data_IF_816291014659
#
_entry.id   IF_816291014659
#
_cell.length_a   1.000
_cell.length_b   1.000
_cell.length_c   1.000
_cell.angle_alpha   90.00
_cell.angle_beta   90.00
_cell.angle_gamma   90.00
#
_symmetry.space_group_name_H-M   'P 1'
#
loop_
_entity.id
_entity.type
_entity.pdbx_description
1 polymer ?
#
# COMPACT_ATOMS: atom_id res chain seq x y z
N UNK A 1 -30.49 -2.09 2.69
CA UNK A 1 -30.29 -3.14 3.76
C UNK A 1 -29.57 -1.82 4.88
N UNK A 2 -29.60 -0.85 5.31
CA UNK A 2 -29.79 0.00 6.24
C UNK A 2 -30.53 1.32 6.39
N UNK A 3 -31.93 0.78 5.87
CA UNK A 3 -32.66 1.80 5.92
C UNK A 3 -33.65 2.30 7.34
N UNK A 4 -33.14 1.11 8.38
CA UNK A 4 -33.57 1.72 9.63
C UNK A 4 -32.33 2.29 10.31
N UNK A 5 -31.10 2.54 10.22
CA UNK A 5 -30.10 2.48 10.16
C UNK A 5 -30.15 4.30 10.56
N UNK A 6 -29.62 4.85 11.87
CA UNK A 6 -29.57 6.37 12.28
C UNK A 6 -28.41 6.96 11.16
N UNK A 7 -28.14 7.52 10.15
CA UNK A 7 -27.21 8.65 9.67
C UNK A 7 -26.20 9.31 10.60
N UNK A 8 -25.40 9.41 11.26
CA UNK A 8 -24.65 10.04 12.05
C UNK A 8 -23.94 11.14 11.31
N UNK A 9 -22.71 10.63 10.30
CA UNK A 9 -22.16 11.43 9.24
C UNK A 9 -21.67 11.25 7.98
N UNK A 10 -21.73 12.36 7.28
CA UNK A 10 -21.45 12.35 5.59
C UNK A 10 -20.05 12.79 5.24
N UNK A 11 -19.33 12.26 4.76
CA UNK A 11 -18.12 12.69 4.27
C UNK A 11 -17.92 12.79 2.96
N UNK A 12 -17.39 14.09 2.41
CA UNK A 12 -17.27 14.02 0.39
C UNK A 12 -15.49 14.26 0.90
N UNK A 13 -14.87 12.65 0.05
CA UNK A 13 -13.85 13.09 0.31
C UNK A 13 -13.15 12.83 -1.74
N UNK A 14 -12.29 14.58 -1.89
CA UNK A 14 -12.13 14.51 -3.46
C UNK A 14 -10.78 14.34 -3.38
N UNK A 15 -9.76 13.44 -3.85
CA UNK A 15 -8.50 13.46 -4.31
C UNK A 15 -8.43 13.72 -5.97
N UNK A 16 -7.02 13.91 -6.19
CA UNK A 16 -6.86 14.55 -7.75
C UNK A 16 -6.13 13.43 -8.35
N UNK A 17 -6.85 13.36 -9.43
CA UNK A 17 -6.48 11.76 -10.27
C UNK A 17 -7.05 10.55 -9.78
N UNK A 18 -8.31 10.85 -8.46
CA UNK A 18 -8.75 9.33 -7.92
C UNK A 18 -10.63 10.26 -8.16
N UNK A 19 -11.43 9.20 -7.61
CA UNK A 19 -12.96 9.46 -8.27
C UNK A 19 -13.13 10.27 -6.60
N UNK A 20 -14.13 10.65 -6.30
CA UNK A 20 -14.83 11.55 -5.55
C UNK A 20 -15.75 10.01 -4.99
N UNK A 21 -15.52 10.11 -3.40
CA UNK A 21 -15.93 8.81 -2.53
C UNK A 21 -16.80 9.58 -1.30
N UNK A 22 -18.02 9.38 -1.24
CA UNK A 22 -18.71 9.85 -0.37
C UNK A 22 -18.99 8.76 1.19
N UNK A 23 -18.54 9.01 2.05
CA UNK A 23 -18.26 8.28 3.51
C UNK A 23 -19.76 8.60 4.05
N UNK A 24 -20.86 7.82 4.09
CA UNK A 24 -22.29 7.63 5.23
C UNK A 24 -21.65 6.98 6.30
N UNK A 25 -21.82 7.47 7.30
CA UNK A 25 -21.67 6.77 8.37
C UNK A 25 -22.97 6.61 8.94
N UNK A 26 -23.31 4.80 9.55
CA UNK A 26 -24.79 4.52 10.26
C UNK A 26 -24.39 4.16 11.32
N UNK A 27 -25.01 4.04 12.34
CA UNK A 27 -25.41 3.71 13.62
C UNK A 27 -26.96 2.93 13.95
N UNK A 28 -26.51 1.87 14.58
CA UNK A 28 -27.76 1.12 15.59
C UNK A 28 -27.33 0.99 16.91
N UNK A 29 -27.91 0.69 17.67
CA UNK A 29 -27.76 0.20 19.13
C UNK A 29 -26.64 -0.68 19.24
N UNK A 30 -26.22 -1.04 18.52
CA UNK A 30 -25.00 -2.01 18.75
C UNK A 30 -23.75 -2.03 17.91
N UNK A 31 -23.81 -1.39 16.61
CA UNK A 31 -22.72 -1.12 15.67
C UNK A 31 -22.84 -0.15 14.93
N UNK A 32 -21.56 0.31 14.33
CA UNK A 32 -21.39 1.55 13.94
C UNK A 32 -20.89 0.72 11.92
N UNK A 33 -21.33 1.35 11.62
CA UNK A 33 -20.79 1.16 9.97
C UNK A 33 -20.46 2.32 9.04
N UNK A 34 -19.30 2.18 8.46
CA UNK A 34 -19.23 3.23 7.70
C UNK A 34 -19.28 2.41 5.83
N UNK A 35 -20.08 3.65 5.19
CA UNK A 35 -20.45 3.01 3.80
C UNK A 35 -19.99 4.06 2.98
N UNK A 36 -19.42 3.35 2.06
CA UNK A 36 -18.62 3.84 1.09
C UNK A 36 -18.98 3.81 -0.33
N UNK A 37 -19.89 5.08 -1.24
CA UNK A 37 -20.27 4.96 -2.24
C UNK A 37 -19.50 5.98 -3.33
N UNK A 38 -19.24 5.29 -4.38
CA UNK A 38 -19.03 6.21 -5.77
C UNK A 38 -19.69 7.48 -5.77
N UNK A 39 -19.34 8.42 -7.07
CA UNK A 39 -19.99 10.24 -7.43
C UNK A 39 -21.09 9.38 -7.54
N UNK A 40 -21.54 8.34 -8.61
CA UNK A 40 -23.21 7.93 -9.05
C UNK A 40 -23.94 7.33 -7.95
N UNK A 41 -23.50 7.29 -7.04
CA UNK A 41 -24.46 6.42 -5.67
C UNK A 41 -24.36 4.81 -5.54
N UNK A 42 -22.89 3.68 -6.33
CA UNK A 42 -22.67 2.72 -6.49
C UNK A 42 -21.69 2.45 -5.00
N UNK A 43 -22.54 1.65 -3.99
CA UNK A 43 -21.98 1.17 -3.04
C UNK A 43 -20.98 0.49 -3.42
N UNK A 44 -19.88 0.95 -2.67
CA UNK A 44 -18.48 0.15 -3.05
C UNK A 44 -18.06 -1.27 -1.98
N UNK A 45 -18.18 -0.83 -0.53
CA UNK A 45 -18.23 -1.50 0.59
C UNK A 45 -19.08 -0.69 1.65
N UNK A 46 -18.87 -2.03 3.13
CA UNK A 46 -18.63 -1.28 4.22
C UNK A 46 -18.20 -2.02 4.88
N UNK A 47 -17.91 -1.41 6.16
CA UNK A 47 -16.70 -1.19 7.09
C UNK A 47 -17.56 -1.20 8.61
N UNK A 48 -17.32 -2.17 9.22
CA UNK A 48 -18.21 -2.25 10.60
C UNK A 48 -17.03 -1.72 11.95
N UNK A 49 -17.39 -0.48 11.90
CA UNK A 49 -16.14 0.06 13.26
C UNK A 49 -16.29 -0.57 14.82
N UNK A 50 -15.27 -1.05 14.73
CA UNK A 50 -14.93 -1.72 15.98
C UNK A 50 -14.17 -0.73 17.04
N UNK A 51 -14.34 0.40 17.56
CA UNK A 51 -13.93 0.97 18.68
C UNK A 51 -12.56 1.15 18.72
N UNK A 52 -11.46 0.47 17.75
CA UNK A 52 -9.74 0.71 17.99
C UNK A 52 -9.76 1.85 16.47
N UNK A 53 -9.42 3.14 16.86
CA UNK A 53 -9.06 4.44 16.18
C UNK A 53 -8.56 4.51 14.72
N UNK A 54 -9.37 3.55 13.79
CA UNK A 54 -9.35 3.75 12.67
C UNK A 54 -9.69 4.69 12.02
N UNK A 55 -8.93 5.36 11.81
CA UNK A 55 -9.66 6.85 10.62
C UNK A 55 -9.38 6.13 9.62
N UNK A 56 -10.91 5.55 9.12
CA UNK A 56 -11.26 4.70 7.90
C UNK A 56 -10.26 4.98 6.60
N UNK A 57 -9.75 4.13 6.47
CA UNK A 57 -9.08 4.40 5.42
C UNK A 57 -10.37 4.15 3.52
N UNK A 58 -10.33 5.32 3.26
CA UNK A 58 -11.27 5.20 2.15
C UNK A 58 -11.03 3.70 0.92
N UNK A 59 -11.65 3.15 0.82
CA UNK A 59 -11.66 2.32 -0.57
C UNK A 59 -11.09 2.96 -1.57
N UNK A 60 -9.72 3.42 -2.04
CA UNK A 60 -9.23 4.46 -3.11
C UNK A 60 -9.20 3.60 -4.35
N UNK A 61 -9.68 3.74 -5.46
CA UNK A 61 -10.56 3.46 -6.78
C UNK A 61 -8.78 3.58 -7.31
N UNK A 62 -8.07 2.47 -8.04
CA UNK A 62 -7.61 2.44 -9.18
C UNK A 62 -7.66 3.60 -10.28
N UNK A 63 -6.59 4.46 -10.78
CA UNK A 63 -7.15 5.04 -11.74
C UNK A 63 -7.30 4.09 -13.34
N UNK A 64 -7.48 4.29 -14.29
CA UNK A 64 -7.43 3.56 -15.32
C UNK A 64 -6.27 3.10 -15.71
N UNK A 65 -5.15 4.54 -15.88
CA UNK A 65 -3.78 4.79 -15.74
C UNK A 65 -3.05 3.34 -14.99
N UNK A 66 -3.35 3.64 -13.67
CA UNK A 66 -2.80 2.69 -12.38
C UNK A 66 -2.95 0.85 -12.93
N UNK A 67 -4.33 0.83 -13.30
CA UNK A 67 -4.91 -0.52 -13.98
C UNK A 67 -4.32 -0.80 -14.95
N UNK A 68 -4.23 -0.28 -15.97
CA UNK A 68 -3.12 -0.74 -17.49
C UNK A 68 -2.13 -0.76 -17.13
N UNK A 69 -1.27 0.25 -15.99
CA UNK A 69 -0.05 -0.09 -15.92
C UNK A 69 0.49 -1.39 -15.10
N UNK A 70 -0.44 -1.72 -14.31
CA UNK A 70 -0.77 -3.18 -13.30
C UNK A 70 -1.10 -4.59 -14.33
N UNK A 71 -1.52 -4.28 -15.33
CA UNK A 71 -2.07 -4.96 -16.32
C UNK A 71 -0.67 -5.58 -17.02
N UNK A 72 -0.69 -4.43 -17.66
CA UNK A 72 0.97 -4.45 -18.33
C UNK A 72 2.31 -4.78 -17.97
N UNK A 73 2.72 -5.12 -17.20
CA UNK A 73 3.48 -4.94 -16.11
C UNK A 73 3.73 -6.37 -15.40
N UNK A 74 2.28 -6.62 -14.94
CA UNK A 74 2.09 -7.92 -14.15
C UNK A 74 1.15 -8.38 -14.60
N UNK A 75 0.93 -9.09 -15.80
CA UNK A 75 -0.18 -9.47 -16.34
C UNK A 75 -0.66 -10.58 -15.34
N UNK A 76 -2.16 -10.83 -15.51
CA UNK A 76 -2.52 -11.64 -14.59
C UNK A 76 -2.36 -11.66 -12.76
N UNK A 77 -1.98 -10.69 -12.38
CA UNK A 77 -1.63 -10.34 -10.99
C UNK A 77 -3.41 -9.89 -9.92
N UNK A 78 -3.08 -10.36 -9.15
CA UNK A 78 -4.81 -10.22 -7.93
C UNK A 78 -4.21 -9.02 -6.97
N UNK A 79 -4.64 -8.11 -7.27
CA UNK A 79 -4.81 -6.72 -6.17
C UNK A 79 -5.17 -7.26 -4.81
N UNK A 80 -4.54 -6.88 -3.95
CA UNK A 80 -5.36 -7.80 -2.84
C UNK A 80 -5.65 -6.35 -2.14
N UNK A 81 -4.85 -5.33 -1.95
CA UNK A 81 -4.82 -3.75 -1.17
C UNK A 81 -4.95 -3.05 -2.06
N UNK A 82 -5.31 -1.05 -1.79
CA UNK A 82 -4.92 -0.27 -2.37
C UNK A 82 -5.20 0.79 -1.26
N UNK A 83 -3.97 1.37 -1.04
CA UNK A 83 -3.78 2.31 0.37
C UNK A 83 -3.54 3.29 -0.42
N UNK A 84 -3.47 4.55 0.14
CA UNK A 84 -3.11 5.63 -0.05
C UNK A 84 -2.53 6.48 1.15
N UNK A 85 -0.94 6.50 1.25
CA UNK A 85 -0.04 7.23 2.39
C UNK A 85 -0.63 8.67 2.71
N UNK A 86 -1.35 8.52 3.64
CA UNK A 86 -2.05 9.84 4.27
C UNK A 86 -1.10 10.30 5.45
N UNK A 87 -0.01 10.15 5.97
CA UNK A 87 0.95 10.46 6.98
C UNK A 87 1.49 12.05 6.32
N UNK A 88 1.51 13.03 6.56
CA UNK A 88 1.67 14.27 6.10
C UNK A 88 3.40 14.43 6.43
N UNK A 89 3.57 13.98 7.71
CA UNK A 89 5.10 13.91 7.43
C UNK A 89 6.12 12.88 6.58
N UNK A 90 5.18 11.89 5.89
CA UNK A 90 6.19 11.26 5.16
C UNK A 90 6.19 11.68 3.54
N UNK A 91 7.17 10.85 3.21
CA UNK A 91 8.06 11.31 1.93
C UNK A 91 6.93 10.77 0.33
N UNK A 92 6.03 10.09 1.13
CA UNK A 92 5.21 9.59 0.02
C UNK A 92 3.51 9.98 0.48
N UNK A 93 3.60 10.89 0.84
CA UNK A 93 1.90 11.08 1.00
C UNK A 93 1.49 11.40 -0.17
N UNK A 94 0.28 11.08 0.31
CA UNK A 94 -0.82 10.65 -1.01
C UNK A 94 -0.28 10.17 -2.30
N UNK A 95 0.80 9.22 -1.68
CA UNK A 95 0.98 8.09 -2.97
C UNK A 95 -0.09 7.02 -2.48
N UNK A 96 0.25 6.37 -3.71
CA UNK A 96 -1.36 5.01 -3.87
C UNK A 96 -0.13 4.06 -3.87
N UNK A 97 -0.26 2.98 -2.67
CA UNK A 97 0.14 1.73 -2.33
C UNK A 97 -1.04 0.74 -3.10
N UNK A 98 -0.44 -0.97 -4.11
CA UNK A 98 -1.45 -1.04 -4.52
C UNK A 98 -0.39 -2.54 -4.10
N UNK A 99 -1.18 -3.18 -3.19
CA UNK A 99 -0.51 -4.84 -2.68
C UNK A 99 -1.04 -5.83 -4.17
N UNK A 100 -0.09 -6.08 -4.43
CA UNK A 100 -0.60 -7.53 -6.14
C UNK A 100 0.20 -8.59 -5.23
N UNK A 101 -0.25 -9.65 -5.54
CA UNK A 101 0.06 -11.57 -6.12
C UNK A 101 0.28 -11.82 -7.46
N UNK A 102 1.25 -11.20 -7.96
CA UNK A 102 2.14 -11.76 -9.00
C UNK A 102 3.08 -13.12 -9.06
N UNK A 103 2.62 -14.32 -9.62
CA UNK A 103 3.16 -15.52 -9.98
C UNK A 103 3.89 -16.19 -8.46
N UNK A 104 2.72 -15.86 -7.96
CA UNK A 104 2.79 -16.11 -6.36
C UNK A 104 3.86 -15.70 -5.45
N UNK A 105 4.22 -14.64 -5.72
CA UNK A 105 5.28 -13.52 -4.94
C UNK A 105 3.98 -12.11 -4.69
N UNK A 106 4.11 -12.20 -3.48
CA UNK A 106 3.49 -10.48 -2.94
C UNK A 106 4.39 -9.47 -3.22
N UNK A 107 3.60 -8.16 -4.04
CA UNK A 107 4.25 -7.08 -4.30
C UNK A 107 4.07 -5.77 -3.89
N UNK A 108 4.75 -4.80 -3.48
CA UNK A 108 4.27 -3.22 -3.33
C UNK A 108 4.49 -2.38 -4.88
N UNK A 109 3.46 -2.47 -4.99
CA UNK A 109 3.27 -1.38 -6.30
C UNK A 109 3.15 0.53 -5.89
N UNK A 110 3.90 1.13 -5.75
CA UNK A 110 3.76 2.56 -5.41
C UNK A 110 3.57 3.22 -6.47
N UNK A 111 2.47 4.12 -6.37
CA UNK A 111 1.88 5.19 -7.86
C UNK A 111 2.21 6.35 -6.84
N UNK A 112 2.73 7.60 -8.02
CA UNK A 112 3.13 8.61 -7.24
C UNK A 112 1.54 9.92 -7.02
N UNK A 113 1.17 10.70 -6.40
CA UNK A 113 0.21 11.81 -6.39
C UNK A 113 -0.78 11.66 -7.48
N UNK A 114 0.21 11.82 -9.06
CA UNK A 114 -0.20 11.95 -10.03
C UNK A 114 -0.76 10.71 -10.65
N UNK A 115 -0.35 9.51 -10.71
CA UNK A 115 -0.69 7.96 -10.45
C UNK A 115 0.27 7.40 -11.67
N UNK A 116 0.99 8.34 -11.75
CA UNK A 116 2.84 7.58 -12.30
C UNK A 116 3.39 6.43 -11.55
N UNK A 117 3.73 5.46 -12.01
CA UNK A 117 4.91 4.75 -11.19
C UNK A 117 5.49 5.26 -11.06
N UNK A 118 5.85 5.32 -9.31
CA UNK A 118 7.20 5.21 -8.94
C UNK A 118 8.34 4.47 -8.56
N UNK A 119 7.47 3.25 -8.04
CA UNK A 119 8.14 2.05 -8.16
C UNK A 119 7.57 0.31 -7.38
N UNK A 120 8.10 -0.54 -7.39
CA UNK A 120 7.34 -1.92 -6.96
C UNK A 120 8.51 -2.26 -6.40
N UNK A 121 8.07 -3.18 -5.27
CA UNK A 121 9.24 -3.56 -4.01
C UNK A 121 8.54 -5.14 -3.52
N UNK A 122 9.39 -6.03 -3.36
CA UNK A 122 8.94 -7.08 -3.00
C UNK A 122 10.42 -8.32 -1.90
N UNK A 123 9.51 -8.76 -1.38
CA UNK A 123 10.73 -9.88 -0.16
C UNK A 123 11.67 -10.58 -1.16
N UNK A 124 12.85 -10.63 -1.24
CA UNK A 124 13.64 -11.68 -1.77
C UNK A 124 14.41 -12.26 -0.46
N UNK A 125 14.65 -13.95 -0.87
CA UNK A 125 15.68 -14.96 0.60
C UNK A 125 17.09 -14.10 0.46
N UNK A 126 17.82 -13.94 1.37
CA UNK A 126 19.04 -13.67 1.47
C UNK A 126 20.10 -14.63 0.55
N UNK A 127 19.45 -16.25 -0.04
CA UNK A 127 20.19 -16.69 -1.51
C UNK A 127 19.72 -15.76 -2.90
N UNK A 128 18.87 -15.38 -2.68
CA UNK A 128 18.04 -14.71 -4.22
C UNK A 128 19.12 -13.52 -4.18
N UNK A 129 19.87 -13.13 -3.39
CA UNK A 129 20.24 -11.76 -3.90
C UNK A 129 21.57 -11.52 -4.25
N UNK A 130 22.07 -10.88 -5.11
CA UNK A 130 23.50 -10.75 -6.24
C UNK A 130 24.46 -11.35 -5.41
N UNK A 131 25.42 -11.79 -5.73
CA UNK A 131 26.72 -11.81 -5.04
C UNK A 131 27.26 -10.37 -4.53
N UNK A 132 27.33 -9.30 -5.32
CA UNK A 132 27.77 -8.32 -5.10
C UNK A 132 27.25 -7.43 -3.30
N UNK A 133 25.65 -7.41 -3.89
CA UNK A 133 24.87 -7.45 -2.34
C UNK A 133 25.41 -8.26 -1.09
N UNK A 134 25.48 -9.60 -1.46
CA UNK A 134 25.85 -10.56 -0.37
C UNK A 134 27.32 -10.21 0.25
N UNK A 135 28.24 -9.92 -0.89
CA UNK A 135 29.77 -9.23 -0.36
C UNK A 135 30.02 -8.06 -0.08
N UNK A 136 28.98 -7.05 0.19
CA UNK A 136 28.63 -6.20 0.38
C UNK A 136 28.61 -6.09 1.94
N UNK A 137 27.35 -6.91 2.50
CA UNK A 137 26.33 -7.36 3.51
C UNK A 137 27.95 -7.98 4.34
N UNK A 138 28.50 -8.99 4.25
CA UNK A 138 29.47 -9.72 4.74
C UNK A 138 30.53 -8.71 5.27
N UNK A 139 30.58 -7.85 4.11
CA UNK A 139 32.63 -6.95 4.33
C UNK A 139 32.18 -5.70 5.05
N UNK A 140 30.77 -5.03 5.38
CA UNK A 140 30.86 -3.79 5.99
C UNK A 140 29.76 -4.21 6.95
N UNK A 141 29.18 -5.18 7.06
CA UNK A 141 28.09 -5.52 8.09
C UNK A 141 27.93 -6.99 8.69
N UNK A 142 29.50 -7.45 8.66
CA UNK A 142 29.36 -9.38 8.67
C UNK A 142 29.28 -8.91 10.77
N UNK A 143 28.86 -7.84 11.57
CA UNK A 143 28.44 -8.34 12.69
C UNK A 143 27.24 -8.29 13.30
N UNK A 144 26.47 -8.10 11.70
CA UNK A 144 25.51 -7.70 12.31
C UNK A 144 24.30 -9.32 11.03
N UNK A 145 23.01 -9.58 12.34
CA UNK A 145 22.55 -10.83 11.43
C UNK A 145 21.68 -10.26 10.34
N UNK A 146 21.79 -10.54 9.74
CA UNK A 146 20.68 -10.87 8.34
C UNK A 146 19.09 -10.83 9.25
N UNK A 147 18.17 -9.99 8.65
CA UNK A 147 16.52 -10.31 8.87
C UNK A 147 15.96 -10.20 7.57
N UNK A 148 15.64 -9.34 6.65
CA UNK A 148 14.76 -9.09 5.62
C UNK A 148 15.90 -8.39 4.79
N UNK A 149 15.64 -8.90 3.77
CA UNK A 149 15.63 -8.13 2.46
C UNK A 149 14.28 -7.91 1.61
N UNK A 150 14.31 -6.62 1.33
CA UNK A 150 13.12 -6.50 -0.37
C UNK A 150 13.87 -5.64 -1.45
N UNK A 151 13.45 -5.66 -2.56
CA UNK A 151 14.15 -5.70 -3.78
C UNK A 151 13.39 -4.59 -4.40
N UNK A 152 13.69 -3.48 -4.61
CA UNK A 152 12.87 -2.21 -5.14
C UNK A 152 13.58 -1.93 -6.41
N UNK A 153 12.69 -1.50 -7.49
CA UNK A 153 12.54 -1.57 -8.93
C UNK A 153 11.80 0.06 -9.04
N UNK A 154 12.73 0.62 -9.39
CA UNK A 154 11.75 2.14 -9.69
C UNK A 154 11.81 2.62 -11.40
N UNK A 155 10.84 3.41 -11.59
CA UNK A 155 10.40 4.08 -12.80
C UNK A 155 11.87 4.58 -13.59
N UNK A 156 12.79 5.10 -12.84
CA UNK A 156 14.00 5.46 -13.41
C UNK A 156 15.10 4.35 -14.50
N UNK A 157 14.62 3.16 -13.86
CA UNK A 157 15.43 1.64 -13.99
C UNK A 157 16.54 1.78 -12.68
N UNK A 158 16.06 2.48 -11.70
CA UNK A 158 17.05 1.89 -10.72
C UNK A 158 16.67 0.41 -10.13
N UNK A 159 17.53 -0.43 -9.97
CA UNK A 159 17.30 -1.28 -8.99
C UNK A 159 18.08 -1.24 -7.49
N UNK A 160 17.71 -1.32 -6.65
CA UNK A 160 18.11 -1.61 -5.67
C UNK A 160 17.47 -2.66 -4.19
N UNK A 161 18.28 -2.80 -3.35
CA UNK A 161 18.41 -3.67 -1.97
C UNK A 161 18.22 -3.13 -0.98
N UNK A 162 16.63 -3.02 -0.48
CA UNK A 162 16.97 -2.49 1.28
C UNK A 162 17.21 -3.68 2.03
N UNK A 163 18.05 -3.42 2.91
CA UNK A 163 18.72 -4.71 3.58
C UNK A 163 18.13 -4.71 5.24
N UNK A 164 17.77 -5.23 5.87
CA UNK A 164 17.56 -4.84 7.85
C UNK A 164 18.26 -6.29 7.95
N UNK A 165 19.14 -5.64 9.07
CA UNK A 165 20.09 -6.23 9.93
C UNK A 165 19.83 -6.26 11.20
N UNK A 166 20.56 -7.12 12.05
CA UNK A 166 19.88 -6.89 13.56
C UNK A 166 21.26 -7.21 14.52
N UNK A 167 22.01 -6.62 15.30
CA UNK A 167 22.37 -7.03 16.37
C UNK A 167 22.44 -6.43 17.66
N UNK A 168 21.79 -7.19 18.58
CA UNK A 168 22.02 -6.91 20.30
C UNK A 168 20.59 -5.80 20.36
N UNK A 169 19.74 -6.02 19.71
CA UNK A 169 18.34 -4.65 20.24
C UNK A 169 18.66 -3.37 18.88
N UNK A 170 19.64 -3.53 17.94
CA UNK A 170 19.93 -2.49 16.97
C UNK A 170 19.08 -2.88 15.67
N UNK A 171 18.27 -2.32 15.17
CA UNK A 171 17.71 -2.42 13.92
C UNK A 171 18.58 -1.64 12.56
N UNK A 172 19.31 -1.79 11.87
CA UNK A 172 19.87 -1.21 11.11
C UNK A 172 19.26 -1.50 9.32
N UNK A 173 18.59 -0.60 8.77
CA UNK A 173 18.24 -0.85 7.38
C UNK A 173 19.18 -0.19 6.77
N UNK A 174 19.93 -0.43 5.86
CA UNK A 174 20.75 -0.39 4.81
C UNK A 174 19.97 -0.51 2.92
N UNK A 175 20.61 0.87 2.29
CA UNK A 175 19.82 0.46 0.68
C UNK A 175 21.49 -0.10 -0.23
N UNK A 176 21.57 -1.10 -0.64
CA UNK A 176 22.97 -1.39 -1.56
C UNK A 176 22.41 -1.45 -2.98
#
# INVERSE_FOLDING_TARGET
>A
EYASWKQDDVDKLERTGVETIFVIEVENQNQEIDLYYSADGTLIKSIVDTDDDNTGHLPVQLTEAMRNFINEKYPNAKIMEIDVEDDRNDWDFGYTEVDIIHNGISKDVLFDQTGDWHSTSWEVRQNELPEAVKNTINNQYGEYRFDEAKRIEKADGTIYYRIELEKMNVDLEVNI
#
